data_IF_553122466345
#
_entry.id   IF_553122466345
#
_cell.length_a   1.000
_cell.length_b   1.000
_cell.length_c   1.000
_cell.angle_alpha   90.00
_cell.angle_beta   90.00
_cell.angle_gamma   90.00
#
_symmetry.space_group_name_H-M   'P 1'
#
loop_
_entity.id
_entity.type
_entity.pdbx_description
1 polymer ?
#
# COMPACT_ATOMS: atom_id res chain seq x y z
N UNK A 1 17.58 21.60 -13.24
CA UNK A 1 16.42 21.41 -11.96
C UNK A 1 15.32 20.92 -12.56
N UNK A 2 15.14 20.01 -12.01
CA UNK A 2 14.23 19.11 -12.16
C UNK A 2 13.70 17.96 -10.95
N UNK A 3 13.40 18.91 -9.81
CA UNK A 3 13.20 17.60 -8.30
C UNK A 3 12.16 16.54 -9.22
N UNK A 4 12.62 15.30 -9.32
CA UNK A 4 11.59 14.46 -9.50
C UNK A 4 11.27 13.81 -8.12
N UNK A 5 10.99 14.66 -7.05
CA UNK A 5 10.38 13.93 -6.03
C UNK A 5 9.33 12.98 -6.40
N UNK A 6 9.60 11.66 -6.60
CA UNK A 6 8.55 10.60 -6.86
C UNK A 6 7.44 11.12 -5.24
N UNK A 7 6.72 11.50 -5.44
CA UNK A 7 5.43 11.84 -4.39
C UNK A 7 4.85 10.25 -3.62
N UNK A 8 5.98 9.42 -3.52
CA UNK A 8 5.78 8.46 -2.67
C UNK A 8 5.08 9.26 -1.17
N UNK A 9 3.48 9.67 -1.50
CA UNK A 9 3.01 9.71 -0.27
C UNK A 9 3.14 8.89 1.23
N UNK A 10 3.82 9.23 1.98
CA UNK A 10 3.91 8.61 3.08
C UNK A 10 2.34 8.06 3.84
N UNK A 11 2.46 6.74 3.42
CA UNK A 11 0.81 6.12 4.02
C UNK A 11 0.40 6.19 5.31
N UNK A 12 -0.79 6.99 5.75
CA UNK A 12 -1.35 7.73 6.79
C UNK A 12 -2.47 6.68 7.34
N UNK A 13 -3.06 6.83 8.50
CA UNK A 13 -4.03 6.07 9.10
C UNK A 13 -5.20 6.70 8.50
N UNK A 14 -6.24 6.15 8.01
CA UNK A 14 -7.55 6.40 7.22
C UNK A 14 -7.41 6.43 6.00
N UNK A 15 -5.94 6.28 5.26
CA UNK A 15 -5.80 6.27 4.01
C UNK A 15 -6.44 4.99 3.20
N UNK A 16 -6.75 4.92 2.32
CA UNK A 16 -7.39 4.06 1.21
C UNK A 16 -5.88 3.36 0.67
N UNK A 17 -5.42 2.16 0.68
CA UNK A 17 -4.28 1.35 0.06
C UNK A 17 -4.38 -0.04 -0.63
N UNK A 18 -3.85 -0.11 -1.37
CA UNK A 18 -3.55 -1.19 -1.88
C UNK A 18 -2.60 -2.30 -2.05
N UNK A 19 -2.05 -3.39 -2.41
CA UNK A 19 -0.86 -3.96 -2.91
C UNK A 19 -0.29 -2.91 -4.02
N UNK A 20 0.93 -2.78 -4.00
CA UNK A 20 1.94 -1.93 -4.74
C UNK A 20 2.54 -3.25 -6.16
N UNK A 21 1.76 -2.25 -7.18
CA UNK A 21 2.58 -3.54 -8.34
C UNK A 21 4.22 -4.19 -8.08
N UNK A 22 5.05 -3.60 -7.74
CA UNK A 22 6.14 -4.08 -7.58
C UNK A 22 6.09 -5.06 -6.82
N UNK A 23 4.95 -5.26 -5.51
CA UNK A 23 4.75 -6.33 -4.69
C UNK A 23 4.00 -7.47 -5.45
N UNK A 24 3.40 -6.75 -5.96
CA UNK A 24 2.46 -8.16 -6.77
C UNK A 24 3.61 -9.15 -7.98
N UNK A 25 3.89 -8.02 -8.18
CA UNK A 25 4.81 -8.63 -9.46
C UNK A 25 6.17 -9.77 -9.28
N UNK A 26 6.64 -9.40 -8.06
CA UNK A 26 7.72 -9.95 -7.25
C UNK A 26 6.84 -10.93 -6.27
N UNK A 27 5.66 -11.60 -6.17
CA UNK A 27 4.91 -12.78 -5.74
C UNK A 27 4.32 -13.15 -6.77
N UNK A 28 4.36 -13.07 -7.98
CA UNK A 28 3.97 -13.81 -8.99
C UNK A 28 1.99 -13.61 -8.92
N UNK A 29 1.95 -12.44 -8.39
CA UNK A 29 0.13 -12.59 -7.88
C UNK A 29 -0.30 -11.71 -9.11
N UNK A 30 -0.16 -12.04 -10.44
CA UNK A 30 -0.89 -11.49 -11.55
C UNK A 30 -2.46 -11.29 -11.55
N UNK A 31 -2.93 -12.28 -11.25
CA UNK A 31 -4.41 -12.39 -11.07
C UNK A 31 -5.50 -12.85 -10.43
N UNK A 32 -6.42 -12.61 -9.97
CA UNK A 32 -7.22 -12.81 -8.64
C UNK A 32 -7.58 -11.51 -8.19
N UNK A 33 -7.95 -11.58 -6.66
CA UNK A 33 -8.45 -11.29 -5.44
C UNK A 33 -7.64 -10.22 -5.21
N UNK A 34 -6.22 -10.38 -5.04
CA UNK A 34 -5.24 -9.90 -4.28
C UNK A 34 -4.97 -8.40 -4.83
N UNK A 35 -4.79 -8.47 -6.18
CA UNK A 35 -4.52 -7.12 -6.94
C UNK A 35 -5.44 -5.79 -6.83
N UNK A 36 -6.89 -6.64 -6.67
CA UNK A 36 -7.78 -5.50 -6.68
C UNK A 36 -8.64 -5.06 -5.62
N UNK A 37 -7.71 -5.97 -4.32
CA UNK A 37 -7.63 -5.46 -2.78
C UNK A 37 -7.70 -4.13 -2.83
N UNK A 38 -8.78 -3.69 -2.26
CA UNK A 38 -8.66 -2.04 -1.46
C UNK A 38 -8.81 -2.40 0.23
N UNK A 39 -7.89 -1.75 0.73
CA UNK A 39 -8.17 -1.62 2.32
C UNK A 39 -7.99 -0.55 3.03
N UNK A 40 -8.59 -0.01 4.08
CA UNK A 40 -7.95 1.14 5.46
C UNK A 40 -7.33 1.10 5.66
N UNK A 41 -5.53 1.73 6.10
CA UNK A 41 -5.38 1.68 6.98
C UNK A 41 -5.99 2.20 8.98
N UNK A 42 -5.76 1.20 9.18
CA UNK A 42 -6.62 1.74 10.50
C UNK A 42 -5.53 1.91 11.53
N UNK A 43 -4.13 1.67 11.48
CA UNK A 43 -3.52 1.98 12.58
C UNK A 43 -1.66 1.68 11.20
N UNK A 44 -0.65 2.37 12.38
CA UNK A 44 0.63 2.37 11.51
C UNK A 44 1.75 2.12 12.71
N UNK A 45 2.61 1.00 12.92
CA UNK A 45 3.24 0.60 14.28
C UNK A 45 4.60 0.54 12.97
N UNK A 46 5.79 1.21 13.46
CA UNK A 46 6.62 1.45 13.15
C UNK A 46 7.95 0.22 13.83
N UNK A 47 8.47 -1.34 12.98
CA UNK A 47 9.47 -1.89 14.02
C UNK A 47 10.58 -1.33 13.57
N UNK A 48 11.59 -0.98 14.62
CA UNK A 48 13.08 -0.63 14.84
C UNK A 48 13.38 0.81 13.46
N UNK A 49 14.03 1.13 12.80
CA UNK A 49 14.72 2.72 12.37
C UNK A 49 13.80 2.28 10.66
N UNK A 50 13.41 1.12 9.80
CA UNK A 50 13.26 1.07 8.84
C UNK A 50 11.78 0.63 8.21
N UNK A 51 11.29 -0.06 8.86
CA UNK A 51 9.82 -0.79 8.87
C UNK A 51 9.18 -0.19 9.43
N UNK A 52 7.94 -0.08 8.84
CA UNK A 52 6.67 0.10 9.25
C UNK A 52 5.41 -0.71 9.10
N UNK A 53 4.76 -1.07 9.15
CA UNK A 53 3.92 -1.88 9.95
C UNK A 53 2.44 -1.02 9.56
N UNK A 54 1.71 -1.31 8.48
CA UNK A 54 0.24 -0.82 8.25
C UNK A 54 -0.52 -1.76 8.86
N UNK A 55 -1.50 -2.15 9.73
CA UNK A 55 -2.35 -2.29 9.85
C UNK A 55 -3.84 -1.75 9.28
N UNK A 56 -3.94 -3.16 8.60
CA UNK A 56 -4.88 -2.53 7.13
C UNK A 56 -6.57 -3.57 7.33
N UNK A 57 -7.89 -2.63 7.71
CA UNK A 57 -8.88 -3.37 7.45
C UNK A 57 -9.29 -3.45 5.76
N UNK A 58 -9.09 -4.44 5.27
CA UNK A 58 -9.24 -4.88 3.75
C UNK A 58 -10.89 -5.64 3.55
N UNK A 59 -11.54 -5.19 2.72
CA UNK A 59 -13.16 -5.07 2.06
C UNK A 59 -12.86 -6.78 1.74
N UNK A 60 -11.89 -7.68 2.12
CA UNK A 60 -11.84 -9.15 1.55
C UNK A 60 -11.29 -9.38 2.40
N UNK A 61 -11.78 -10.43 3.31
CA UNK A 61 -11.57 -11.08 4.60
C UNK A 61 -10.15 -11.86 4.67
N UNK A 62 -9.80 -12.40 3.27
CA UNK A 62 -8.87 -13.68 3.16
C UNK A 62 -7.04 -12.73 3.04
N UNK A 63 -7.23 -11.55 3.70
CA UNK A 63 -5.95 -11.10 3.50
C UNK A 63 -5.24 -10.62 4.54
N UNK A 64 -3.83 -10.55 4.68
CA UNK A 64 -3.26 -9.94 5.90
C UNK A 64 -3.70 -8.79 6.21
N UNK A 65 -4.16 -8.78 7.71
CA UNK A 65 -4.47 -7.63 8.55
C UNK A 65 -3.49 -6.53 8.61
N UNK A 66 -2.52 -7.36 8.62
CA UNK A 66 -0.45 -6.19 8.87
C UNK A 66 -0.06 -6.88 7.91
N UNK A 67 0.26 -5.12 7.35
CA UNK A 67 1.22 -5.43 5.66
C UNK A 67 2.46 -4.12 6.01
N UNK A 68 3.61 -4.80 5.43
CA UNK A 68 4.89 -3.32 5.45
C UNK A 68 4.22 -2.52 4.53
N UNK A 69 4.34 -1.05 5.03
CA UNK A 69 4.11 -0.24 4.02
C UNK A 69 4.94 0.15 2.43
N UNK A 70 6.27 -0.82 2.18
CA UNK A 70 6.94 -0.53 1.58
C UNK A 70 5.93 -1.56 0.08
N UNK A 71 5.14 -2.62 0.84
CA UNK A 71 4.96 -3.19 -0.39
C UNK A 71 3.27 -3.04 -0.59
N UNK A 72 2.65 -1.19 -0.19
CA UNK A 72 1.22 -0.80 -0.11
C UNK A 72 1.49 0.14 -1.17
N UNK A 73 0.85 0.78 -1.64
CA UNK A 73 0.74 1.96 -1.82
C UNK A 73 -1.06 2.47 -1.98
N UNK A 74 -1.19 3.60 -1.97
CA UNK A 74 -1.99 4.60 -1.75
C UNK A 74 -3.17 4.68 -2.74
N UNK A 75 -4.05 4.27 -2.77
CA UNK A 75 -5.17 3.90 -3.74
C UNK A 75 -5.44 6.29 -3.92
N UNK A 76 -5.72 6.58 -3.08
CA UNK A 76 -5.72 7.36 -2.89
C UNK A 76 -4.62 8.54 -3.86
N UNK A 77 -4.53 9.19 -5.03
CA UNK A 77 -3.72 9.79 -5.79
C UNK A 77 -2.78 8.54 -7.13
N UNK A 78 -3.35 8.11 -7.22
CA UNK A 78 -3.18 7.96 -9.10
C UNK A 78 -3.98 9.63 -9.91
N UNK A 79 -3.30 10.15 -9.18
CA UNK A 79 -3.98 11.63 -10.18
C UNK A 79 -3.29 11.04 -11.72
N UNK A 80 -3.73 10.30 -12.41
CA UNK A 80 -3.01 10.48 -13.48
C UNK A 80 -2.97 11.95 -14.71
N UNK A 81 -1.44 12.05 -14.43
CA UNK A 81 -1.59 13.37 -15.19
C UNK A 81 -1.45 13.27 -16.51
N UNK A 82 -2.82 14.08 -16.79
CA UNK A 82 -3.30 14.32 -17.94
C UNK A 82 -2.30 14.97 -19.16
#
# INVERSE_FOLDING_TARGET
MADWVKRTQAIQVGDTVAYSKAFLQSTGQYTGDVPHARGKVTALQTLGKDVTLAEIEWDKPDLPGRVNVKNLTTARGIALGE
#
